data_IF_515700808172
#
_entry.id   IF_515700808172
#
_cell.length_a   1.000
_cell.length_b   1.000
_cell.length_c   1.000
_cell.angle_alpha   90.00
_cell.angle_beta   90.00
_cell.angle_gamma   90.00
#
_symmetry.space_group_name_H-M   'P 1'
#
loop_
_entity.id
_entity.type
_entity.pdbx_description
1 polymer ?
#
# COMPACT_ATOMS: atom_id res chain seq x y z
N UNK A 1 -29.18 -19.39 6.16
CA UNK A 1 -29.05 -19.23 4.97
C UNK A 1 -28.03 -18.95 4.42
N UNK A 2 -28.00 -20.04 2.84
CA UNK A 2 -26.88 -20.27 2.47
C UNK A 2 -26.56 -18.88 1.08
N UNK A 3 -26.16 -18.20 1.58
CA UNK A 3 -25.53 -17.48 0.56
C UNK A 3 -24.21 -18.34 -0.31
N UNK A 4 -24.90 -18.67 -1.64
CA UNK A 4 -23.38 -19.25 -2.59
C UNK A 4 -22.32 -18.32 -2.78
N UNK A 5 -21.31 -18.33 -2.44
CA UNK A 5 -20.68 -17.25 -2.10
C UNK A 5 -19.09 -17.22 -3.45
N UNK A 6 -19.37 -18.24 -4.03
CA UNK A 6 -18.84 -18.79 -5.20
C UNK A 6 -19.80 -19.47 -6.28
N UNK A 7 -19.82 -18.75 -7.77
CA UNK A 7 -20.11 -19.57 -8.72
C UNK A 7 -19.57 -20.77 -8.84
N UNK A 8 -20.05 -22.05 -9.17
CA UNK A 8 -19.50 -23.32 -9.53
C UNK A 8 -18.47 -23.60 -9.73
N UNK A 9 -17.56 -22.44 -10.51
CA UNK A 9 -16.02 -22.68 -10.92
C UNK A 9 -15.26 -22.04 -10.19
N UNK A 10 -15.78 -21.69 -8.82
CA UNK A 10 -14.74 -21.00 -7.87
C UNK A 10 -14.28 -20.25 -7.91
N UNK A 11 -14.97 -19.09 -8.68
CA UNK A 11 -14.44 -17.68 -8.88
C UNK A 11 -15.76 -16.45 -8.00
N UNK A 12 -15.19 -15.29 -7.53
CA UNK A 12 -15.94 -14.49 -6.92
C UNK A 12 -16.90 -13.71 -7.65
N UNK A 13 -18.06 -13.51 -7.10
CA UNK A 13 -18.86 -12.32 -8.06
C UNK A 13 -18.83 -11.22 -8.50
N UNK A 14 -19.09 -10.47 -9.65
CA UNK A 14 -18.91 -9.80 -9.98
C UNK A 14 -19.08 -8.59 -8.73
N UNK A 15 -20.26 -8.61 -7.92
CA UNK A 15 -20.40 -7.56 -6.80
C UNK A 15 -19.26 -7.56 -5.69
N UNK A 16 -18.97 -8.91 -5.90
CA UNK A 16 -17.81 -8.92 -4.52
C UNK A 16 -16.22 -8.64 -5.41
N UNK A 17 -16.09 -8.65 -6.38
CA UNK A 17 -15.12 -8.43 -7.33
C UNK A 17 -15.03 -6.92 -7.44
N UNK A 18 -16.37 -5.97 -7.61
CA UNK A 18 -16.16 -4.46 -7.40
C UNK A 18 -16.09 -4.02 -5.89
N UNK A 19 -16.42 -4.47 -4.95
CA UNK A 19 -16.23 -4.37 -3.25
C UNK A 19 -14.75 -4.37 -3.21
N UNK A 20 -14.05 -5.58 -3.34
CA UNK A 20 -12.57 -5.32 -3.42
C UNK A 20 -11.88 -4.18 -4.04
N UNK A 21 -12.36 -3.98 -5.58
CA UNK A 21 -11.90 -2.72 -6.01
C UNK A 21 -12.08 -1.69 -5.68
N UNK A 22 -13.03 -1.41 -4.93
CA UNK A 22 -13.23 -0.57 -3.78
C UNK A 22 -12.20 -0.32 -2.77
N UNK A 23 -12.16 -1.33 -1.62
CA UNK A 23 -11.61 -1.25 -0.49
C UNK A 23 -10.28 -0.86 -1.50
N UNK A 24 -9.36 -1.71 -2.16
CA UNK A 24 -7.94 -1.47 -2.76
C UNK A 24 -7.97 0.10 -2.91
N UNK A 25 -8.54 0.71 -3.51
CA UNK A 25 -8.50 2.02 -3.85
C UNK A 25 -8.52 2.78 -3.07
N UNK A 26 -9.79 2.57 -2.14
CA UNK A 26 -9.93 3.23 -0.30
C UNK A 26 -8.70 3.13 0.05
N UNK A 27 -7.95 2.05 0.19
CA UNK A 27 -6.34 1.44 0.77
C UNK A 27 -5.52 1.84 0.60
N UNK A 28 -5.09 2.51 -1.11
CA UNK A 28 -3.92 3.02 -1.89
C UNK A 28 -3.90 4.70 -1.35
N UNK A 29 -5.67 4.76 -1.91
CA UNK A 29 -5.39 6.24 -1.14
C UNK A 29 -5.59 6.47 0.49
N UNK A 30 -5.39 5.98 1.67
CA UNK A 30 -5.46 6.35 2.76
C UNK A 30 -3.54 5.64 2.95
N UNK A 31 -3.18 5.13 2.05
CA UNK A 31 -1.22 4.46 2.03
C UNK A 31 -0.60 5.79 1.60
N UNK A 32 -1.30 6.75 0.53
CA UNK A 32 -0.40 7.65 0.11
C UNK A 32 -0.63 9.37 0.87
N UNK A 33 -1.46 8.94 2.14
CA UNK A 33 -1.55 9.98 2.83
C UNK A 33 -0.36 9.69 3.67
N UNK A 34 -0.61 8.60 4.05
CA UNK A 34 0.24 7.94 5.23
C UNK A 34 2.05 7.80 5.11
N UNK A 35 1.52 7.89 3.51
CA UNK A 35 3.77 8.02 3.10
C UNK A 35 4.13 9.04 3.29
N UNK A 36 2.98 10.30 3.03
CA UNK A 36 3.41 11.93 3.25
C UNK A 36 3.80 12.05 4.95
N UNK A 37 2.70 11.88 5.60
CA UNK A 37 3.15 11.68 6.63
C UNK A 37 4.48 11.12 7.51
N UNK A 38 4.51 10.01 7.03
CA UNK A 38 6.60 9.18 7.30
C UNK A 38 7.05 9.91 6.88
N UNK A 39 7.17 10.49 5.48
CA UNK A 39 8.36 11.42 4.86
C UNK A 39 8.60 12.50 5.83
N UNK A 40 7.12 13.37 6.65
CA UNK A 40 7.39 14.47 7.23
C UNK A 40 7.72 13.72 8.70
N UNK A 41 7.38 12.71 9.10
CA UNK A 41 8.21 12.21 10.88
C UNK A 41 9.45 11.99 10.41
N UNK A 42 9.97 11.92 9.58
CA UNK A 42 11.69 11.40 9.17
C UNK A 42 12.13 12.88 8.94
N UNK A 43 11.31 13.61 8.43
CA UNK A 43 12.37 14.84 8.39
C UNK A 43 12.44 15.94 9.75
N UNK A 44 11.13 15.61 10.82
CA UNK A 44 11.44 16.57 11.65
C UNK A 44 11.43 15.89 13.01
N UNK A 45 11.62 14.47 12.90
CA UNK A 45 13.13 13.87 13.96
C UNK A 45 14.43 13.77 13.68
N UNK A 46 14.88 12.96 12.52
CA UNK A 46 16.04 12.37 12.29
C UNK A 46 16.63 13.95 11.45
N UNK A 47 16.38 14.80 10.74
CA UNK A 47 17.41 15.46 10.00
C UNK A 47 17.71 16.72 11.28
N UNK A 48 17.17 16.69 12.55
CA UNK A 48 17.81 17.41 13.60
C UNK A 48 19.29 16.35 13.63
N UNK A 49 19.39 15.47 13.44
CA UNK A 49 20.71 14.68 13.93
C UNK A 49 21.55 14.71 13.07
N UNK A 50 21.84 15.74 12.37
CA UNK A 50 22.75 15.69 10.99
C UNK A 50 24.21 15.22 11.43
N UNK A 51 24.49 14.54 10.58
CA UNK A 51 25.98 13.68 10.32
C UNK A 51 26.12 12.25 10.64
N UNK A 52 24.79 11.69 11.52
CA UNK A 52 24.57 10.43 11.93
C UNK A 52 24.41 9.49 10.67
N UNK A 53 24.74 8.33 10.68
CA UNK A 53 24.18 7.07 10.26
C UNK A 53 22.82 7.05 10.56
N UNK A 54 22.14 7.98 10.91
CA UNK A 54 20.74 7.91 10.88
C UNK A 54 19.76 8.53 9.71
N UNK A 55 20.63 9.63 9.63
CA UNK A 55 20.61 10.62 8.69
C UNK A 55 20.63 10.19 7.33
N UNK A 56 21.61 9.30 6.73
CA UNK A 56 21.89 8.56 5.69
C UNK A 56 20.46 7.55 5.74
N UNK A 57 20.42 6.79 6.93
CA UNK A 57 18.67 5.90 6.77
C UNK A 57 17.72 6.50 6.70
N UNK A 58 17.67 7.76 7.03
CA UNK A 58 16.33 8.47 6.51
C UNK A 58 16.02 8.75 5.02
N UNK A 59 17.28 9.57 5.05
CA UNK A 59 17.30 9.65 3.00
C UNK A 59 16.79 8.60 2.37
N UNK A 60 17.28 7.14 2.44
CA UNK A 60 17.07 6.09 1.77
C UNK A 60 15.95 5.98 1.75
N UNK A 61 15.03 5.56 2.87
CA UNK A 61 13.56 5.53 3.32
C UNK A 61 12.79 6.68 2.62
N UNK A 62 13.14 8.16 2.71
CA UNK A 62 12.50 8.75 2.00
C UNK A 62 12.12 8.56 0.51
N UNK A 63 13.31 8.27 -0.31
CA UNK A 63 13.44 7.75 -1.50
C UNK A 63 12.98 6.36 -1.61
N UNK A 64 12.39 5.18 -1.01
CA UNK A 64 11.86 4.28 -0.67
C UNK A 64 10.64 4.90 -0.84
N UNK A 65 9.86 5.55 0.05
CA UNK A 65 8.87 5.96 0.17
C UNK A 65 7.98 6.55 -1.07
N UNK A 66 9.10 7.35 -2.15
CA UNK A 66 9.00 7.85 -3.04
C UNK A 66 8.73 6.90 -4.08
N UNK A 67 9.43 6.11 -3.88
CA UNK A 67 9.72 4.83 -5.50
C UNK A 67 8.05 4.28 -4.99
N UNK A 68 7.45 3.56 -3.27
CA UNK A 68 6.00 3.19 -2.89
C UNK A 68 5.41 3.52 -3.72
N UNK A 69 5.49 5.45 -4.01
CA UNK A 69 4.26 6.55 -3.88
C UNK A 69 4.09 6.04 -5.36
N UNK A 70 5.15 5.76 -6.38
CA UNK A 70 5.03 5.39 -7.72
C UNK A 70 4.37 4.79 -8.04
N UNK A 71 4.96 3.63 -7.73
CA UNK A 71 4.16 1.95 -7.80
C UNK A 71 2.74 1.64 -6.93
N UNK A 72 2.38 2.77 -6.41
CA UNK A 72 0.77 3.30 -6.06
C UNK A 72 -0.05 4.07 -6.65
N UNK A 73 0.53 4.92 -7.42
CA UNK A 73 0.14 5.49 -8.70
C UNK A 73 -0.04 4.83 -9.57
N UNK A 74 0.69 4.21 -9.83
CA UNK A 74 0.45 2.86 -11.33
C UNK A 74 -0.87 1.82 -11.18
N UNK A 75 -0.87 1.29 -9.71
CA UNK A 75 -1.79 0.85 -9.23
C UNK A 75 -3.15 1.23 -8.94
N UNK A 76 -3.45 2.61 -8.39
CA UNK A 76 -4.65 3.41 -9.14
C UNK A 76 -5.04 3.23 -10.47
N UNK A 77 -4.55 3.71 -11.67
CA UNK A 77 -4.87 3.63 -12.58
C UNK A 77 -5.32 2.13 -13.32
N UNK A 78 -4.53 1.08 -12.64
CA UNK A 78 -4.95 -0.01 -12.78
C UNK A 78 -6.36 -0.93 -12.28
N UNK A 79 -5.99 0.10 -10.83
CA UNK A 79 -7.78 -0.51 -10.18
C UNK A 79 -8.97 0.62 -10.78
N UNK A 80 -8.44 1.19 -11.28
CA UNK A 80 -9.51 2.32 -12.10
C UNK A 80 -9.77 1.87 -13.51
N UNK A 81 -9.05 1.02 -14.33
CA UNK A 81 -9.19 0.44 -15.63
C UNK A 81 -9.99 -1.04 -15.11
N UNK A 82 -9.82 -1.44 -14.47
CA UNK A 82 -10.30 -2.55 -13.55
C UNK A 82 -11.94 -2.55 -13.34
N UNK A 83 -12.12 -1.58 -12.40
CA UNK A 83 -13.17 -1.10 -12.23
C UNK A 83 -14.23 -0.60 -13.47
N UNK A 84 -13.62 -0.28 -14.44
CA UNK A 84 -14.21 0.16 -15.61
C UNK A 84 -14.43 -1.15 -16.48
N UNK A 85 -13.70 -2.15 -16.44
CA UNK A 85 -14.20 -2.77 -17.46
C UNK A 85 -14.59 -4.54 -16.33
N UNK A 86 -15.58 -3.96 -15.66
CA UNK A 86 -16.21 -4.69 -14.76
C UNK A 86 -17.52 -4.84 -15.32
N UNK A 87 -18.07 -4.12 -16.50
CA UNK A 87 -19.53 -3.93 -17.00
C UNK A 87 -19.22 -4.89 -18.10
N UNK A 88 -18.35 -5.61 -18.44
CA UNK A 88 -18.25 -6.78 -19.33
C UNK A 88 -18.68 -8.16 -18.45
N UNK A 89 -18.72 -8.36 -17.27
CA UNK A 89 -19.00 -9.13 -16.36
C UNK A 89 -20.92 -8.96 -16.50
N UNK A 90 -21.60 -8.25 -16.67
CA UNK A 90 -23.21 -8.01 -16.35
C UNK A 90 -23.56 -7.87 -17.94
N UNK A 91 -23.13 -7.71 -19.27
CA UNK A 91 -23.27 -8.08 -20.37
C UNK A 91 -23.83 -9.65 -20.38
N UNK A 92 -24.62 -10.03 -21.53
CA UNK A 92 -24.84 -11.46 -21.87
C UNK A 92 -23.52 -12.16 -22.47
N UNK A 93 -22.35 -11.51 -22.29
CA UNK A 93 -21.10 -12.26 -22.60
C UNK A 93 -20.67 -12.88 -21.38
N UNK A 94 -21.09 -13.97 -20.28
CA UNK A 94 -20.70 -14.50 -18.92
C UNK A 94 -20.24 -15.55 -19.24
N UNK A 95 -20.05 -16.07 -20.13
CA UNK A 95 -19.01 -17.15 -20.22
C UNK A 95 -18.66 -17.12 -21.86
N UNK A 96 -17.68 -15.76 -22.19
CA UNK A 96 -17.15 -15.62 -23.42
C UNK A 96 -15.62 -15.86 -22.82
N UNK A 97 -14.62 -15.82 -23.64
CA UNK A 97 -12.94 -15.48 -23.19
C UNK A 97 -12.71 -13.97 -22.49
N UNK A 98 -13.72 -13.27 -22.90
CA UNK A 98 -13.48 -11.44 -21.97
C UNK A 98 -14.06 -11.47 -21.32
N UNK A 99 -14.71 -12.30 -20.05
CA UNK A 99 -15.27 -12.92 -18.92
C UNK A 99 -14.46 -13.33 -18.25
N UNK A 100 -13.63 -14.50 -18.68
CA UNK A 100 -12.33 -15.66 -18.18
C UNK A 100 -11.17 -14.49 -18.11
N UNK A 101 -10.57 -13.76 -18.92
CA UNK A 101 -9.72 -12.59 -18.98
C UNK A 101 -10.04 -11.84 -18.04
N UNK A 102 -10.92 -10.87 -17.92
CA UNK A 102 -10.80 -10.20 -16.84
C UNK A 102 -11.25 -10.95 -15.09
N UNK A 103 -11.45 -11.97 -14.88
CA UNK A 103 -11.06 -12.84 -13.79
C UNK A 103 -9.93 -13.39 -13.24
N UNK A 104 -8.86 -13.63 -14.69
CA UNK A 104 -7.35 -13.58 -14.55
C UNK A 104 -6.91 -11.99 -14.42
N UNK A 105 -7.42 -11.45 -14.96
CA UNK A 105 -6.87 -9.71 -14.50
C UNK A 105 -7.04 -9.42 -12.90
N UNK A 106 -8.41 -9.80 -12.49
CA UNK A 106 -8.93 -9.70 -10.80
C UNK A 106 -7.60 -9.92 -10.10
N UNK A 107 -7.31 -11.59 -10.30
CA UNK A 107 -6.13 -12.58 -9.62
C UNK A 107 -4.86 -12.03 -9.92
N UNK A 108 -4.44 -10.86 -10.75
CA UNK A 108 -3.20 -10.26 -10.90
C UNK A 108 -3.31 -9.28 -10.05
N UNK A 109 -4.47 -8.79 -10.17
CA UNK A 109 -4.34 -7.67 -9.20
C UNK A 109 -4.53 -7.46 -7.78
N UNK A 110 -5.15 -8.40 -7.15
CA UNK A 110 -4.99 -9.39 -6.02
C UNK A 110 -3.54 -9.65 -5.45
N UNK A 111 -2.90 -10.51 -6.84
CA UNK A 111 -1.83 -10.89 -5.97
C UNK A 111 -0.79 -9.36 -6.03
N UNK A 112 -0.61 -8.66 -7.16
CA UNK A 112 0.19 -7.30 -6.77
C UNK A 112 -0.24 -6.38 -5.63
N UNK A 113 -1.35 -6.18 -5.43
CA UNK A 113 -1.94 -5.79 -4.28
C UNK A 113 -1.42 -6.12 -3.01
N UNK A 114 -1.86 -7.46 -3.00
CA UNK A 114 -0.90 -8.37 -1.81
C UNK A 114 0.69 -7.84 -1.34
N UNK A 115 1.90 -8.25 -2.61
CA UNK A 115 2.24 -7.84 -2.50
C UNK A 115 3.37 -6.20 -2.46
N UNK A 116 2.48 -5.60 -3.06
CA UNK A 116 2.27 -3.89 -2.09
C UNK A 116 2.06 -3.68 -1.33
N UNK A 117 1.13 -4.54 -0.14
CA UNK A 117 1.23 -4.23 0.83
C UNK A 117 2.13 -4.60 1.85
N UNK A 118 2.47 -5.87 1.30
CA UNK A 118 4.04 -6.56 2.17
C UNK A 118 5.13 -5.63 2.50
N UNK A 119 5.08 -5.20 1.15
CA UNK A 119 6.43 -4.07 0.99
C UNK A 119 5.83 -3.17 1.48
N UNK A 120 5.50 -2.55 1.30
CA UNK A 120 4.38 -1.53 2.53
C UNK A 120 4.85 -1.47 4.10
N UNK A 121 4.06 -2.49 4.35
CA UNK A 121 4.07 -2.80 5.90
C UNK A 121 5.37 -2.64 6.48
N UNK A 122 6.42 -3.49 5.39
CA UNK A 122 7.68 -3.99 6.18
C UNK A 122 8.55 -2.87 6.06
N UNK A 123 8.28 -1.67 5.30
CA UNK A 123 9.33 -0.39 4.92
C UNK A 123 8.49 0.40 6.06
N UNK A 124 7.14 0.60 6.49
CA UNK A 124 6.79 1.53 7.75
C UNK A 124 7.27 0.85 8.64
N UNK A 125 7.31 -0.37 9.11
CA UNK A 125 8.13 -1.22 9.98
C UNK A 125 9.44 -0.52 10.64
N UNK A 126 10.56 -0.45 9.29
CA UNK A 126 11.80 -0.07 9.61
C UNK A 126 11.71 1.52 9.44
N UNK A 127 10.53 2.24 9.43
CA UNK A 127 10.72 3.99 9.60
C UNK A 127 10.51 4.20 10.34
N UNK A 128 9.28 3.58 11.69
CA UNK A 128 9.34 3.48 12.64
C UNK A 128 10.63 3.03 13.91
N UNK A 129 11.41 1.96 13.53
CA UNK A 129 12.59 1.84 14.14
C UNK A 129 13.06 2.96 14.37
N UNK A 130 13.93 3.25 13.21
CA UNK A 130 14.72 4.49 12.29
C UNK A 130 14.05 5.55 13.54
N UNK A 131 12.82 5.91 13.42
CA UNK A 131 12.10 7.22 13.76
C UNK A 131 12.45 7.28 15.90
N UNK A 132 11.69 5.81 16.18
CA UNK A 132 12.59 5.65 17.48
C UNK A 132 13.62 5.60 18.31
N UNK A 133 14.62 5.37 17.39
CA UNK A 133 15.51 5.55 17.53
C UNK A 133 16.41 6.63 17.64
N UNK A 134 16.20 7.61 16.68
CA UNK A 134 16.05 9.05 16.49
C UNK A 134 15.33 9.92 18.05
N UNK A 135 13.94 9.56 18.36
CA UNK A 135 13.68 9.98 19.84
C UNK A 135 14.31 9.27 20.69
N UNK A 136 15.26 8.66 20.85
CA UNK A 136 15.64 8.04 22.08
C UNK A 136 17.14 8.73 22.00
N UNK A 137 17.67 9.45 21.09
CA UNK A 137 19.00 10.02 20.77
C UNK A 137 19.01 11.74 21.71
N UNK A 138 17.61 12.26 21.21
CA UNK A 138 17.06 13.47 21.86
C UNK A 138 16.82 13.22 22.99
N UNK A 139 16.25 12.10 23.65
CA UNK A 139 16.10 12.18 25.21
C UNK A 139 17.18 12.18 25.89
N UNK A 140 18.20 11.61 25.45
CA UNK A 140 19.36 10.93 25.96
C UNK A 140 20.21 12.24 25.97
N UNK A 141 20.12 12.92 25.06
CA UNK A 141 20.76 14.81 24.93
C UNK A 141 20.17 16.05 26.13
N UNK A 142 19.12 15.62 26.18
CA UNK A 142 18.70 16.09 27.23
C UNK A 142 18.36 15.40 28.95
N UNK A 143 19.34 14.59 29.24
CA UNK A 143 19.48 14.12 30.64
C UNK A 143 20.97 14.94 31.04
N UNK A 144 21.31 15.82 31.45
CA UNK A 144 22.51 15.83 32.22
C UNK A 144 22.65 14.73 33.24
N UNK A 145 23.87 14.25 32.52
CA UNK A 145 24.60 12.96 33.61
C UNK A 145 24.35 14.04 35.16
N UNK A 146 24.02 13.28 36.73
CA UNK A 146 23.60 14.00 37.61
C UNK A 146 25.08 13.56 37.94
N UNK A 147 25.71 14.79 38.53
CA UNK A 147 26.94 14.79 38.88
C UNK A 147 27.10 14.11 40.56
#
# INVERSE_FOLDING_TARGET
>A
MNTRISNDYGWESPHLMHTYSNVWDSKLNFISKEVEFLKNLLHQNVYSIVGSELSREAEKFIQELGELKIEMSSLIELIHDHKNKLKILFSDLKNTEQSWAYKHEHRKLMIKMHEFDSKYQNLKKSVFRTIKKALKHHKQKFLPEKS
#
